data_IF_995116375630
#
_entry.id   IF_995116375630
#
_cell.length_a   1.000
_cell.length_b   1.000
_cell.length_c   1.000
_cell.angle_alpha   90.00
_cell.angle_beta   90.00
_cell.angle_gamma   90.00
#
_symmetry.space_group_name_H-M   'P 1'
#
loop_
_entity.id
_entity.type
_entity.pdbx_description
1 polymer ?
#
# COMPACT_ATOMS: atom_id res chain seq x y z
N UNK A 1 1.97 20.22 -34.32
CA UNK A 1 2.33 18.63 -33.42
C UNK A 1 2.20 19.47 -31.54
N UNK A 2 1.08 18.57 -31.24
CA UNK A 2 1.16 19.33 -29.68
C UNK A 2 2.25 18.45 -28.89
N UNK A 3 3.21 19.19 -28.38
CA UNK A 3 3.87 18.49 -27.77
C UNK A 3 3.29 18.65 -26.48
N UNK A 4 2.17 18.07 -26.02
CA UNK A 4 2.04 17.75 -24.94
C UNK A 4 2.59 17.42 -24.03
N UNK A 5 3.95 18.03 -23.36
CA UNK A 5 4.55 16.87 -22.46
C UNK A 5 3.40 16.65 -21.25
N UNK A 6 2.98 14.60 -22.05
CA UNK A 6 2.21 14.19 -21.13
C UNK A 6 2.84 14.55 -19.27
N UNK A 7 2.63 15.43 -18.62
CA UNK A 7 2.94 15.42 -17.66
C UNK A 7 2.68 13.71 -16.81
N UNK A 8 3.49 13.09 -16.09
CA UNK A 8 3.53 11.98 -15.42
C UNK A 8 2.38 11.93 -14.49
N UNK A 9 0.85 11.49 -14.92
CA UNK A 9 -0.33 11.75 -14.10
C UNK A 9 -0.14 10.48 -12.95
N UNK A 10 -0.40 10.44 -11.97
CA UNK A 10 -0.81 9.19 -10.97
C UNK A 10 -2.05 8.96 -11.18
N UNK A 11 -2.36 7.98 -11.60
CA UNK A 11 -3.86 7.57 -11.86
C UNK A 11 -4.34 6.50 -10.94
N UNK A 12 -3.46 5.98 -10.56
CA UNK A 12 -3.63 4.65 -9.53
C UNK A 12 -2.46 4.51 -8.25
N UNK A 13 -2.70 4.60 -7.14
CA UNK A 13 -1.89 5.01 -6.40
C UNK A 13 -1.99 3.65 -5.24
N UNK A 14 -1.11 2.89 -5.15
CA UNK A 14 -0.85 2.20 -3.92
C UNK A 14 -0.26 2.61 -2.74
N UNK A 15 -1.21 2.14 -1.49
CA UNK A 15 -0.43 2.05 -0.25
C UNK A 15 -0.45 0.68 0.65
N UNK A 16 1.05 0.39 0.77
CA UNK A 16 0.86 -0.80 1.94
C UNK A 16 0.86 -0.44 3.05
N UNK A 17 -0.36 -1.21 3.51
CA UNK A 17 -0.79 -1.00 4.51
C UNK A 17 -1.06 -2.11 5.85
N UNK A 18 0.01 -1.84 7.09
CA UNK A 18 -0.17 -3.31 8.12
C UNK A 18 -0.78 -2.35 9.64
N UNK A 19 -1.46 -1.21 9.45
CA UNK A 19 -1.99 -0.51 10.72
C UNK A 19 -0.91 0.04 11.79
N UNK A 20 0.36 0.18 10.89
CA UNK A 20 0.91 0.68 11.70
C UNK A 20 0.62 1.86 11.75
N UNK A 21 1.85 3.10 12.74
CA UNK A 21 1.51 4.55 12.29
C UNK A 21 2.07 4.81 11.21
N UNK A 22 3.47 4.46 10.68
CA UNK A 22 4.23 5.11 9.49
C UNK A 22 2.84 4.52 8.59
N UNK A 23 2.19 3.45 8.30
CA UNK A 23 1.66 2.77 7.33
C UNK A 23 -0.11 4.13 7.26
N UNK A 24 -0.46 4.60 8.54
CA UNK A 24 -1.70 5.36 8.80
C UNK A 24 -1.13 6.89 7.76
N UNK A 25 0.05 7.02 7.73
CA UNK A 25 1.02 8.17 7.95
C UNK A 25 0.89 8.07 5.89
N UNK A 26 1.15 6.96 5.80
CA UNK A 26 1.12 6.71 3.88
C UNK A 26 -0.14 7.02 3.50
N UNK A 27 -1.22 6.29 4.23
CA UNK A 27 -2.86 6.88 3.83
C UNK A 27 -2.89 8.19 3.24
N UNK A 28 -2.50 8.89 4.68
CA UNK A 28 -3.10 10.11 4.39
C UNK A 28 -2.22 10.75 3.69
N UNK A 29 -1.16 11.08 3.30
CA UNK A 29 -0.26 11.49 2.10
C UNK A 29 -1.01 10.94 0.82
N UNK A 30 -1.21 9.59 0.79
CA UNK A 30 -1.78 9.10 -0.65
C UNK A 30 -3.36 10.02 -0.73
N UNK A 31 -4.01 10.28 0.45
CA UNK A 31 -5.52 10.71 -0.06
C UNK A 31 -4.56 12.15 -0.20
N UNK A 32 -4.06 13.09 0.10
CA UNK A 32 -3.72 14.05 -0.06
C UNK A 32 -3.26 14.57 -1.56
N UNK A 33 -2.31 13.49 -1.95
CA UNK A 33 -2.49 13.05 -3.56
C UNK A 33 -3.23 12.95 -4.24
N UNK A 34 -4.27 12.27 -3.80
CA UNK A 34 -5.34 11.78 -4.69
C UNK A 34 -6.54 12.86 -4.67
N UNK A 35 -6.97 14.14 -4.03
CA UNK A 35 -7.19 15.17 -3.90
C UNK A 35 -6.45 16.15 -4.99
N UNK A 36 -5.17 16.24 -4.50
CA UNK A 36 -4.60 16.93 -5.43
C UNK A 36 -4.18 16.50 -7.24
N UNK A 37 -4.59 14.93 -8.01
CA UNK A 37 -4.32 15.22 -8.70
C UNK A 37 -5.18 14.10 -9.48
N UNK A 38 -6.09 14.22 -8.62
CA UNK A 38 -7.90 13.51 -8.91
C UNK A 38 -7.69 11.65 -9.79
N UNK A 39 -6.60 11.12 -8.59
CA UNK A 39 -6.25 9.98 -8.43
C UNK A 39 -7.26 9.05 -7.59
N UNK A 40 -6.93 7.47 -8.30
CA UNK A 40 -7.24 6.63 -7.07
C UNK A 40 -6.71 6.08 -6.12
N UNK A 41 -7.12 5.76 -5.29
CA UNK A 41 -6.22 4.75 -4.18
C UNK A 41 -6.79 3.29 -3.83
N UNK A 42 -5.44 2.99 -3.80
CA UNK A 42 -5.72 1.23 -3.39
C UNK A 42 -5.23 1.33 -1.88
N UNK A 43 -5.94 0.36 -0.74
CA UNK A 43 -5.20 0.54 0.64
C UNK A 43 -4.89 -0.94 0.30
N UNK A 44 -3.37 -1.54 0.74
CA UNK A 44 -3.88 -3.04 0.30
C UNK A 44 -2.79 -3.50 1.99
N UNK A 45 -3.16 -4.55 2.01
CA UNK A 45 -2.48 -5.42 3.09
C UNK A 45 -2.16 -6.91 2.69
N UNK A 46 -1.11 -7.16 3.17
CA UNK A 46 -0.77 -8.43 3.61
C UNK A 46 -0.28 -9.17 4.85
N UNK A 47 -1.17 -10.17 4.51
CA UNK A 47 -0.93 -11.13 5.74
C UNK A 47 0.49 -12.54 5.46
N UNK A 48 1.52 -12.23 6.29
CA UNK A 48 2.33 -13.40 6.14
C UNK A 48 2.04 -14.78 6.50
N UNK A 49 1.73 -15.85 5.77
CA UNK A 49 1.71 -17.13 6.28
C UNK A 49 3.03 -17.73 7.42
N UNK A 50 2.73 -18.59 8.60
CA UNK A 50 4.10 -19.39 8.58
C UNK A 50 4.40 -20.23 7.52
N UNK A 51 5.82 -20.95 7.30
CA UNK A 51 6.11 -21.62 6.09
C UNK A 51 6.18 -22.95 6.76
N UNK A 52 6.02 -23.67 6.01
CA UNK A 52 5.36 -23.93 4.61
C UNK A 52 3.51 -23.92 5.54
N UNK A 53 2.85 -23.69 4.57
CA UNK A 53 1.23 -23.34 4.75
C UNK A 53 0.64 -24.45 3.97
N UNK A 54 -0.45 -24.94 4.45
CA UNK A 54 -1.57 -25.35 3.83
C UNK A 54 -2.56 -24.22 3.39
N UNK A 55 -3.52 -25.06 2.18
CA UNK A 55 -4.53 -24.07 1.79
C UNK A 55 -5.95 -23.78 2.80
N UNK A 56 -5.76 -24.65 3.62
CA UNK A 56 -6.92 -24.68 4.87
C UNK A 56 -6.17 -23.57 5.69
N UNK A 57 -4.69 -23.14 5.59
CA UNK A 57 -4.37 -22.75 7.05
C UNK A 57 -4.20 -21.02 5.75
N UNK A 58 -4.22 -21.45 4.73
CA UNK A 58 -3.96 -20.07 4.00
C UNK A 58 -5.33 -19.13 3.96
N UNK A 59 -6.55 -19.88 3.56
CA UNK A 59 -8.13 -19.79 4.16
C UNK A 59 -8.39 -18.80 5.40
N UNK A 60 -8.18 -19.99 6.39
CA UNK A 60 -8.17 -19.43 7.51
C UNK A 60 -7.12 -18.28 7.48
N UNK A 61 -6.22 -17.88 7.65
CA UNK A 61 -5.42 -16.74 7.68
C UNK A 61 -6.34 -15.40 7.09
N UNK A 62 -6.40 -15.86 5.69
CA UNK A 62 -7.38 -14.72 5.13
C UNK A 62 -8.43 -14.23 5.54
N UNK A 63 -9.17 -14.63 6.56
CA UNK A 63 -9.97 -14.47 7.50
C UNK A 63 -9.81 -13.78 8.13
N UNK A 64 -8.87 -14.34 9.25
CA UNK A 64 -8.35 -13.25 10.09
C UNK A 64 -7.72 -12.18 9.78
N UNK A 65 -7.14 -12.30 8.75
CA UNK A 65 -6.69 -10.66 8.29
C UNK A 65 -7.96 -9.85 7.93
N UNK A 66 -9.18 -10.40 7.09
CA UNK A 66 -10.25 -9.47 7.11
C UNK A 66 -10.72 -9.12 8.31
N UNK A 67 -10.84 -9.72 9.46
CA UNK A 67 -11.32 -9.43 10.68
C UNK A 67 -10.43 -8.56 11.48
N UNK A 68 -8.93 -8.72 11.21
CA UNK A 68 -8.37 -7.82 11.72
C UNK A 68 -8.16 -6.61 10.94
N UNK A 69 -7.96 -6.25 9.86
CA UNK A 69 -7.63 -5.22 8.93
C UNK A 69 -9.44 -4.03 8.92
N UNK A 70 -11.06 -4.71 8.95
CA UNK A 70 -11.70 -4.45 9.06
C UNK A 70 -12.16 -2.88 9.60
N UNK A 71 -11.63 -2.85 10.97
CA UNK A 71 -12.11 -1.38 11.40
C UNK A 71 -11.11 -0.28 10.68
N UNK A 72 -9.87 -0.61 10.63
CA UNK A 72 -8.69 0.30 10.18
C UNK A 72 -9.34 0.67 8.32
N UNK A 73 -10.42 -0.48 7.65
CA UNK A 73 -10.35 -0.19 6.17
C UNK A 73 -12.03 0.63 6.36
N UNK A 74 -12.40 0.37 8.02
CA UNK A 74 -14.08 0.92 7.31
C UNK A 74 -13.64 2.79 8.01
N UNK A 75 -12.69 2.93 8.68
CA UNK A 75 -12.21 4.26 8.78
C UNK A 75 -11.72 4.72 7.59
N UNK A 76 -10.45 4.36 6.92
CA UNK A 76 -9.90 4.78 5.75
C UNK A 76 -10.97 5.00 4.76
N UNK A 77 -12.09 3.87 4.34
CA UNK A 77 -13.10 4.05 3.80
C UNK A 77 -14.18 5.41 3.69
N UNK A 78 -14.69 5.73 4.90
CA UNK A 78 -15.18 6.81 5.55
C UNK A 78 -14.61 8.26 5.15
N UNK A 79 -13.31 7.85 6.18
CA UNK A 79 -12.35 9.25 5.70
C UNK A 79 -12.13 9.53 3.83
N UNK A 80 -11.87 8.70 3.34
CA UNK A 80 -11.96 8.79 1.86
C UNK A 80 -13.37 9.42 1.45
N UNK A 81 -14.00 8.69 1.69
CA UNK A 81 -15.68 9.30 1.59
C UNK A 81 -15.73 11.04 1.39
N UNK A 82 -15.55 11.30 2.99
CA UNK A 82 -15.45 12.89 3.55
C UNK A 82 -14.59 13.76 2.52
N UNK A 83 -13.20 13.44 1.95
CA UNK A 83 -12.37 14.08 1.23
C UNK A 83 -13.20 13.75 -0.39
N UNK A 84 -13.06 12.96 -0.53
CA UNK A 84 -14.35 12.59 -2.21
C UNK A 84 -13.27 12.27 -2.98
N UNK A 85 -12.10 11.41 -2.15
CA UNK A 85 -11.08 10.12 -2.94
C UNK A 85 -12.07 9.02 -2.93
N UNK A 86 -11.89 8.73 -4.07
CA UNK A 86 -11.89 6.99 -4.74
C UNK A 86 -11.02 5.99 -4.03
N UNK A 87 -11.41 4.90 -3.39
CA UNK A 87 -10.49 4.29 -2.48
C UNK A 87 -11.11 2.73 -2.73
N UNK A 88 -10.10 1.83 -2.54
CA UNK A 88 -10.19 0.17 -2.87
C UNK A 88 -9.60 0.06 -1.65
N UNK A 89 -9.97 -0.97 -0.76
CA UNK A 89 -9.12 -1.76 0.28
C UNK A 89 -9.40 -3.60 -0.49
N UNK A 90 -8.31 -3.88 -0.26
CA UNK A 90 -7.62 -5.03 -0.83
C UNK A 90 -6.54 -5.89 0.55
N UNK A 91 -6.73 -7.35 0.53
CA UNK A 91 -5.72 -8.20 1.17
C UNK A 91 -5.82 -9.28 0.55
N UNK A 92 -4.22 -9.66 0.55
CA UNK A 92 -3.65 -10.70 0.62
C UNK A 92 -3.05 -11.27 1.60
N UNK A 93 -2.43 -13.06 1.15
CA UNK A 93 -1.83 -13.59 1.92
C UNK A 93 -0.56 -14.21 1.64
N UNK A 94 0.28 -13.91 1.33
CA UNK A 94 1.86 -14.56 0.75
C UNK A 94 2.82 -13.68 1.68
N UNK A 95 3.86 -13.65 0.55
CA UNK A 95 5.38 -12.78 1.40
C UNK A 95 5.03 -11.32 0.65
N UNK A 96 5.00 -10.47 1.56
CA UNK A 96 4.33 -9.05 1.36
C UNK A 96 5.24 -8.26 0.15
N UNK A 97 6.65 -8.62 -0.45
CA UNK A 97 7.51 -8.18 -1.32
C UNK A 97 6.39 -8.60 -2.47
N UNK A 98 6.86 -10.04 -2.70
CA UNK A 98 5.95 -10.48 -4.26
C UNK A 98 4.45 -10.03 -4.09
N UNK A 99 3.56 -9.92 -3.05
CA UNK A 99 2.05 -9.71 -3.11
C UNK A 99 1.83 -8.15 -3.44
N UNK A 100 2.91 -7.09 -3.15
CA UNK A 100 2.58 -5.33 -3.45
C UNK A 100 2.75 -5.90 -5.20
N UNK A 101 4.53 -6.02 -5.36
CA UNK A 101 5.01 -6.07 -6.99
C UNK A 101 4.12 -6.46 -7.48
N UNK A 102 3.11 -7.92 -7.47
CA UNK A 102 2.69 -8.53 -8.33
C UNK A 102 1.30 -7.81 -8.34
N UNK A 103 0.47 -7.29 -7.34
CA UNK A 103 -0.57 -6.37 -7.34
C UNK A 103 -0.70 -5.24 -7.92
N UNK A 104 0.64 -4.76 -7.70
CA UNK A 104 0.63 -3.20 -8.46
C UNK A 104 1.06 -2.89 -9.91
N UNK A 105 2.04 -4.25 -10.90
CA UNK A 105 1.74 -4.46 -11.77
C UNK A 105 0.68 -5.09 -12.41
N UNK A 106 -0.04 -5.61 -11.56
CA UNK A 106 -1.86 -6.42 -12.62
C UNK A 106 -2.30 -5.14 -12.84
N UNK A 107 -2.63 -4.21 -11.61
CA UNK A 107 -3.44 -3.02 -11.61
C UNK A 107 -3.26 -2.09 -12.50
N UNK A 108 -1.96 -2.27 -12.71
CA UNK A 108 -1.46 -0.70 -13.69
C UNK A 108 -1.12 0.30 -12.16
N UNK A 109 -0.41 0.12 -11.23
CA UNK A 109 -0.34 1.34 -10.25
C UNK A 109 0.46 2.01 -10.88
N UNK A 110 0.35 3.52 -10.88
CA UNK A 110 1.91 4.34 -11.07
C UNK A 110 2.38 4.61 -9.87
N UNK A 111 1.99 4.57 -8.81
CA UNK A 111 2.97 4.87 -7.92
C UNK A 111 2.35 4.04 -6.24
N UNK A 112 3.60 3.91 -5.41
CA UNK A 112 3.20 2.87 -4.32
C UNK A 112 3.90 3.98 -3.17
N UNK A 113 2.98 3.68 -1.88
CA UNK A 113 3.24 4.47 -1.32
C UNK A 113 3.52 3.69 0.19
N UNK A 114 4.80 3.81 0.89
CA UNK A 114 4.63 2.64 2.07
C UNK A 114 5.68 3.82 2.92
N UNK A 115 5.20 3.39 4.19
CA UNK A 115 5.48 3.81 5.33
C UNK A 115 7.00 3.58 6.14
N UNK A 116 8.14 4.02 6.32
CA UNK A 116 9.25 3.97 7.04
C UNK A 116 8.62 3.41 8.36
N UNK A 117 9.09 1.73 8.34
CA UNK A 117 9.50 1.50 9.94
C UNK A 117 10.80 1.43 10.48
N UNK A 118 10.85 1.82 11.69
CA UNK A 118 11.94 2.51 12.72
C UNK A 118 10.74 2.59 13.81
N UNK A 119 11.53 1.83 14.93
CA UNK A 119 11.80 1.33 16.25
C UNK A 119 12.04 2.25 16.92
N UNK A 120 13.58 1.96 16.70
CA UNK A 120 14.55 3.02 17.30
C UNK A 120 15.38 4.18 16.15
N UNK A 121 16.09 4.44 17.02
CA UNK A 121 16.83 5.86 16.72
C UNK A 121 17.81 5.25 15.47
N UNK A 122 18.14 4.56 15.60
CA UNK A 122 18.78 3.63 14.92
C UNK A 122 18.34 3.01 13.82
N UNK A 123 16.71 2.25 13.38
CA UNK A 123 16.19 1.74 12.83
C UNK A 123 15.23 2.81 11.70
N UNK A 124 15.32 4.00 12.45
CA UNK A 124 15.00 5.06 11.50
C UNK A 124 16.11 5.73 10.38
N UNK A 125 17.52 5.56 10.82
CA UNK A 125 18.70 5.60 9.48
C UNK A 125 18.49 4.95 8.23
N UNK A 126 17.48 3.87 8.73
CA UNK A 126 17.60 2.55 7.65
C UNK A 126 16.21 2.22 6.87
N UNK A 127 16.11 2.19 5.60
CA UNK A 127 14.71 1.77 4.68
C UNK A 127 14.41 0.44 5.46
N UNK A 128 13.21 0.27 5.54
CA UNK A 128 12.61 -1.50 6.30
C UNK A 128 13.27 -2.27 5.07
N UNK A 129 13.52 -3.00 5.39
CA UNK A 129 13.79 -4.29 4.12
C UNK A 129 12.57 -5.06 3.19
N UNK A 130 11.44 -4.12 3.82
CA UNK A 130 10.20 -4.11 2.78
C UNK A 130 10.39 -3.50 1.42
N UNK A 131 10.45 -1.94 2.17
CA UNK A 131 10.54 -0.79 1.33
C UNK A 131 11.43 -0.72 0.67
N UNK A 132 12.86 -0.91 0.85
CA UNK A 132 14.15 -1.53 0.51
C UNK A 132 13.70 -2.21 -1.44
N UNK A 133 13.15 -3.37 -0.80
CA UNK A 133 13.16 -4.63 -1.86
C UNK A 133 12.27 -3.97 -2.55
N UNK A 134 10.91 -3.72 -2.04
CA UNK A 134 9.96 -2.66 -3.22
C UNK A 134 10.40 -1.59 -4.46
N UNK A 135 11.59 -0.82 -3.82
CA UNK A 135 12.07 0.17 -4.63
C UNK A 135 12.91 -0.29 -5.51
N UNK A 136 13.95 -1.87 -5.17
CA UNK A 136 14.14 -2.12 -5.76
C UNK A 136 13.74 -2.88 -7.23
N UNK A 137 12.68 -3.79 -6.92
CA UNK A 137 11.60 -4.27 -7.68
C UNK A 137 10.61 -3.77 -8.26
N UNK A 138 9.94 -2.41 -7.93
CA UNK A 138 9.33 -1.97 -8.36
C UNK A 138 9.17 -1.30 -9.93
N UNK A 139 8.16 -1.86 -11.17
CA UNK A 139 7.92 -1.15 -11.86
C UNK A 139 7.88 0.03 -12.16
N UNK A 140 7.05 1.13 -10.57
CA UNK A 140 6.71 2.46 -10.93
C UNK A 140 7.53 3.05 -10.00
N UNK A 141 7.31 3.92 -9.33
CA UNK A 141 8.08 5.30 -8.73
C UNK A 141 7.35 4.22 -7.11
N UNK A 142 8.15 4.51 -6.23
CA UNK A 142 8.05 4.22 -4.73
C UNK A 142 8.47 5.63 -4.15
N UNK A 143 7.05 5.91 -3.39
CA UNK A 143 7.65 6.91 -2.10
C UNK A 143 7.71 6.20 -0.56
N UNK A 144 8.63 6.44 -0.51
CA UNK A 144 8.50 6.18 1.59
C UNK A 144 8.26 7.78 2.39
N UNK A 145 7.28 7.52 3.16
CA UNK A 145 6.95 8.15 3.80
C UNK A 145 7.45 8.06 5.57
N UNK A 146 7.66 8.90 5.74
CA UNK A 146 8.87 9.34 7.07
C UNK A 146 7.70 9.71 8.35
#
# INVERSE_FOLDING_TARGET
MDHRRQNPHFRKVMVGYDGSKPSEKAVEVAFSLAQSMDCSVLIFAVARPPEPATMVELDAMLDDAREHFEEGFKRITKCAGDLGVAVETAIAVGHPIQQIIHRAEGDHVDLIILGRRGKSRFERMLVGSTAEKVLRYSHCPVMIVH
#
